data_IF_125952130285
#
_entry.id   IF_125952130285
#
_cell.length_a   1.000
_cell.length_b   1.000
_cell.length_c   1.000
_cell.angle_alpha   90.00
_cell.angle_beta   90.00
_cell.angle_gamma   90.00
#
_symmetry.space_group_name_H-M   'P 1'
#
loop_
_entity.id
_entity.type
_entity.pdbx_description
1 polymer ?
#
# COMPACT_ATOMS: atom_id res chain seq x y z
N UNK A 1 7.17 20.46 -63.22
CA UNK A 1 8.43 20.13 -62.11
C UNK A 1 8.10 20.81 -60.71
N UNK A 2 7.21 21.81 -60.23
CA UNK A 2 6.76 21.76 -59.22
C UNK A 2 5.57 20.85 -58.40
N UNK A 3 4.72 21.02 -59.40
CA UNK A 3 3.71 19.80 -58.85
C UNK A 3 4.13 18.30 -58.52
N UNK A 4 5.43 17.87 -59.13
CA UNK A 4 6.13 16.79 -59.05
C UNK A 4 6.98 16.65 -57.95
N UNK A 5 7.58 17.89 -57.52
CA UNK A 5 8.46 17.55 -56.05
C UNK A 5 7.51 17.73 -54.58
N UNK A 6 6.03 18.77 -54.93
CA UNK A 6 4.94 18.86 -53.95
C UNK A 6 4.17 17.12 -53.33
N UNK A 7 4.13 16.36 -54.66
CA UNK A 7 3.59 15.75 -54.56
C UNK A 7 4.56 14.00 -53.48
N UNK A 8 5.83 14.20 -53.97
CA UNK A 8 7.25 13.64 -53.58
C UNK A 8 7.24 14.05 -52.04
N UNK A 9 6.93 15.03 -51.82
CA UNK A 9 7.28 15.58 -50.66
C UNK A 9 6.11 15.53 -49.57
N UNK A 10 4.44 15.36 -50.06
CA UNK A 10 3.71 14.58 -49.42
C UNK A 10 3.22 13.52 -49.33
N UNK A 11 4.24 12.34 -50.38
CA UNK A 11 4.36 11.38 -50.45
C UNK A 11 5.13 11.19 -48.86
N UNK A 12 6.63 11.13 -48.74
CA UNK A 12 7.52 11.13 -47.99
C UNK A 12 7.18 11.37 -46.18
N UNK A 13 6.39 12.62 -46.08
CA UNK A 13 5.52 12.91 -45.18
C UNK A 13 4.82 12.02 -44.79
N UNK A 14 3.64 11.16 -45.84
CA UNK A 14 3.15 10.77 -45.17
C UNK A 14 3.63 8.85 -44.73
N UNK A 15 4.09 8.95 -45.41
CA UNK A 15 5.34 7.96 -45.18
C UNK A 15 5.83 7.43 -43.81
N UNK A 16 6.47 8.96 -43.39
CA UNK A 16 7.01 9.45 -42.29
C UNK A 16 6.17 8.96 -41.78
N UNK A 17 4.80 9.37 -41.48
CA UNK A 17 4.17 9.20 -40.17
C UNK A 17 3.41 7.93 -40.25
N UNK A 18 3.45 7.20 -41.38
CA UNK A 18 2.70 5.97 -41.40
C UNK A 18 4.00 4.81 -40.42
N UNK A 19 5.12 5.06 -40.62
CA UNK A 19 6.30 4.41 -39.85
C UNK A 19 6.42 5.04 -38.54
N UNK A 20 6.22 5.99 -38.18
CA UNK A 20 5.90 6.31 -36.75
C UNK A 20 4.59 6.24 -36.35
N UNK A 21 3.55 6.02 -36.67
CA UNK A 21 2.88 5.23 -36.63
C UNK A 21 2.34 3.73 -36.23
N UNK A 22 2.95 3.40 -36.96
CA UNK A 22 3.01 1.76 -37.15
C UNK A 22 4.46 0.88 -35.74
N UNK A 23 4.93 2.04 -35.44
CA UNK A 23 5.80 1.79 -34.20
C UNK A 23 5.00 2.30 -33.26
N UNK A 24 4.28 2.10 -32.99
CA UNK A 24 3.55 1.33 -31.31
C UNK A 24 4.76 1.62 -30.22
N UNK A 25 4.69 2.72 -29.78
CA UNK A 25 5.66 2.55 -28.36
C UNK A 25 5.41 1.47 -27.63
N UNK A 26 5.23 0.19 -27.91
CA UNK A 26 4.57 -0.82 -26.88
C UNK A 26 5.88 -0.64 -25.93
N UNK A 27 5.98 0.24 -24.83
CA UNK A 27 6.36 0.30 -23.74
C UNK A 27 5.95 -1.18 -23.25
N UNK A 28 6.92 -2.06 -23.39
CA UNK A 28 6.55 -3.42 -22.76
C UNK A 28 7.03 -3.53 -21.16
N UNK A 29 5.73 -3.69 -20.40
CA UNK A 29 6.16 -3.17 -19.39
C UNK A 29 6.86 -4.49 -18.54
N UNK A 30 7.67 -4.52 -18.04
CA UNK A 30 8.49 -6.19 -17.70
C UNK A 30 8.10 -6.20 -16.04
N UNK A 31 7.73 -7.06 -15.71
CA UNK A 31 7.15 -7.17 -13.85
C UNK A 31 8.39 -8.47 -14.04
N UNK A 32 8.85 -8.31 -12.25
CA UNK A 32 9.03 -9.67 -11.96
C UNK A 32 8.37 -9.72 -10.75
N UNK A 33 8.24 -10.58 -10.02
CA UNK A 33 8.09 -11.44 -8.61
C UNK A 33 9.01 -10.88 -7.73
N UNK A 34 8.19 -10.11 -6.45
CA UNK A 34 9.15 -9.81 -5.47
C UNK A 34 8.68 -10.14 -4.14
N UNK A 35 9.32 -11.01 -3.35
CA UNK A 35 8.65 -10.78 -2.43
C UNK A 35 7.65 -10.03 -1.39
N UNK A 36 6.62 -10.56 -0.63
CA UNK A 36 5.82 -9.68 0.16
C UNK A 36 6.65 -8.90 1.25
N UNK A 37 7.32 -9.15 2.16
CA UNK A 37 8.17 -9.24 3.10
C UNK A 37 9.18 -9.52 3.40
N UNK A 38 10.07 -8.68 3.94
CA UNK A 38 11.42 -9.23 4.07
C UNK A 38 11.90 -10.38 5.27
N UNK A 39 12.64 -10.90 5.05
CA UNK A 39 12.94 -12.15 5.98
C UNK A 39 12.55 -11.85 7.77
N UNK A 40 13.18 -10.55 8.50
CA UNK A 40 12.82 -9.88 9.65
C UNK A 40 11.59 -9.53 9.74
N UNK A 41 10.61 -9.12 8.75
CA UNK A 41 8.87 -9.16 8.81
C UNK A 41 8.23 -11.06 8.69
N UNK A 42 8.70 -11.34 7.76
CA UNK A 42 8.06 -12.88 8.17
C UNK A 42 8.70 -13.29 9.54
N UNK A 43 9.50 -13.16 10.08
CA UNK A 43 9.67 -13.61 11.40
C UNK A 43 9.17 -13.64 12.25
N UNK A 44 8.75 -11.95 12.38
CA UNK A 44 7.70 -11.14 12.96
C UNK A 44 6.61 -11.44 12.82
N UNK A 45 5.96 -11.59 11.80
CA UNK A 45 4.52 -12.17 11.38
C UNK A 45 4.30 -13.38 11.83
N UNK A 46 5.29 -14.51 12.18
CA UNK A 46 4.83 -15.58 12.89
C UNK A 46 4.15 -15.73 14.12
N UNK A 47 5.40 -14.69 14.79
CA UNK A 47 5.22 -13.99 16.21
C UNK A 47 3.88 -13.54 16.55
N UNK A 48 3.05 -12.74 15.36
CA UNK A 48 2.00 -12.15 15.40
C UNK A 48 1.17 -13.34 15.31
N UNK A 49 1.20 -14.60 14.12
CA UNK A 49 0.41 -15.91 13.87
C UNK A 49 -0.18 -16.90 15.56
N UNK A 50 1.08 -16.79 16.36
CA UNK A 50 1.18 -17.25 17.60
C UNK A 50 0.29 -16.38 18.35
N UNK A 51 0.12 -15.24 18.38
CA UNK A 51 -0.35 -14.16 19.23
C UNK A 51 -1.74 -14.56 19.23
N UNK A 52 -2.10 -14.98 18.08
CA UNK A 52 -3.71 -14.65 17.30
C UNK A 52 -4.03 -15.96 16.68
N UNK A 53 -4.22 -16.91 17.75
CA UNK A 53 -4.71 -18.38 17.34
C UNK A 53 -5.62 -18.70 16.97
N UNK A 54 -6.99 -17.95 16.91
CA UNK A 54 -8.47 -18.15 16.43
C UNK A 54 -9.13 -16.81 15.81
N UNK A 55 -7.76 -16.12 15.13
CA UNK A 55 -7.66 -14.81 14.37
C UNK A 55 -7.22 -15.02 13.00
N UNK A 56 -7.27 -13.87 12.11
CA UNK A 56 -6.15 -13.43 10.78
C UNK A 56 -5.53 -12.47 10.85
N UNK A 57 -4.30 -12.70 10.35
CA UNK A 57 -3.32 -11.69 10.19
C UNK A 57 -2.82 -11.66 8.71
N UNK A 58 -2.91 -10.80 8.24
CA UNK A 58 -2.50 -10.12 6.81
C UNK A 58 -1.69 -9.02 6.88
N UNK A 59 -0.38 -9.45 6.07
CA UNK A 59 0.52 -8.58 5.95
C UNK A 59 0.61 -7.46 4.85
N UNK A 60 1.22 -6.75 4.73
CA UNK A 60 0.81 -5.44 3.40
C UNK A 60 -0.03 -5.09 3.23
N UNK A 61 -1.36 -4.97 4.17
CA UNK A 61 -2.55 -4.38 3.97
C UNK A 61 -2.60 -2.61 3.25
N UNK A 62 -3.03 -2.78 2.14
CA UNK A 62 -3.28 -1.21 1.50
C UNK A 62 -4.22 -0.68 2.68
N UNK A 63 -3.64 0.53 2.77
CA UNK A 63 -4.66 1.25 3.90
C UNK A 63 -5.92 2.07 3.60
N UNK A 64 -6.00 1.73 2.37
CA UNK A 64 -7.48 2.20 1.40
C UNK A 64 -8.51 1.39 1.47
N UNK A 65 -7.80 -0.20 2.14
CA UNK A 65 -9.04 -1.35 2.41
C UNK A 65 -9.36 -1.20 3.20
N UNK A 66 -8.70 -0.97 4.55
CA UNK A 66 -8.99 -0.36 6.22
C UNK A 66 -10.05 0.38 6.34
N UNK A 67 -9.63 2.01 5.57
CA UNK A 67 -10.39 3.21 5.62
C UNK A 67 -10.90 3.84 4.41
N UNK A 68 -11.73 4.76 4.76
CA UNK A 68 -11.63 5.82 3.91
C UNK A 68 -12.11 6.76 4.07
N UNK A 69 -12.45 7.79 3.12
CA UNK A 69 -12.66 9.45 3.28
C UNK A 69 -13.89 8.87 3.91
N UNK A 70 -14.33 10.09 5.09
CA UNK A 70 -15.70 10.35 5.62
C UNK A 70 -16.19 11.89 5.05
N UNK A 71 -16.43 11.92 3.74
CA UNK A 71 -16.86 12.80 2.97
C UNK A 71 -17.71 12.10 2.01
N UNK A 72 -18.67 13.19 1.32
CA UNK A 72 -19.27 12.93 0.12
C UNK A 72 -18.55 12.86 -0.96
N UNK A 73 -18.45 11.79 -2.49
CA UNK A 73 -17.65 11.75 -3.51
C UNK A 73 -17.55 13.17 -3.98
N UNK A 74 -16.36 13.45 -5.03
CA UNK A 74 -16.32 14.56 -5.56
C UNK A 74 -14.65 14.66 -4.68
N UNK A 75 -14.38 16.04 -5.08
CA UNK A 75 -12.76 16.45 -4.86
C UNK A 75 -12.48 16.50 -3.91
N UNK A 76 -12.65 17.04 -2.67
CA UNK A 76 -12.43 16.62 -1.54
C UNK A 76 -12.55 14.98 -1.05
N UNK A 77 -13.34 14.32 -1.72
CA UNK A 77 -12.89 12.96 -1.09
C UNK A 77 -11.62 12.48 -1.95
N UNK A 78 -11.12 12.35 -3.43
CA UNK A 78 -10.28 12.58 -3.97
C UNK A 78 -8.77 12.82 -3.05
N UNK A 79 -9.10 13.83 -2.38
CA UNK A 79 -8.01 14.63 -1.99
C UNK A 79 -7.66 13.50 -0.63
N UNK A 80 -8.71 13.41 -0.17
CA UNK A 80 -8.24 12.49 1.23
C UNK A 80 -8.09 10.95 0.39
N UNK A 81 -8.47 11.03 -0.05
CA UNK A 81 -8.26 8.96 -0.84
C UNK A 81 -6.80 9.11 -1.35
N UNK A 82 -6.66 10.06 -1.97
CA UNK A 82 -5.16 10.12 -2.35
C UNK A 82 -4.01 10.24 -1.16
N UNK A 83 -4.43 10.67 -0.10
CA UNK A 83 -3.32 10.47 1.24
C UNK A 83 -2.87 9.37 1.82
N UNK A 84 -4.17 7.96 1.25
CA UNK A 84 -3.95 6.74 2.30
C UNK A 84 -3.92 5.64 0.91
N UNK A 85 -4.17 6.08 -0.57
CA UNK A 85 -4.23 5.05 -1.36
C UNK A 85 -3.13 4.29 -1.62
N UNK A 86 -1.85 5.03 -1.34
CA UNK A 86 -0.48 4.71 -2.02
C UNK A 86 0.33 3.77 -0.40
N UNK A 87 -0.34 3.97 0.84
CA UNK A 87 -0.05 3.81 2.14
C UNK A 87 -0.27 2.40 2.52
N UNK A 88 0.51 1.64 2.96
CA UNK A 88 0.33 0.11 3.80
C UNK A 88 0.65 -0.17 4.95
N UNK A 89 0.17 -0.96 5.43
CA UNK A 89 -0.14 -1.35 7.08
C UNK A 89 0.60 -2.83 6.82
N UNK A 90 1.79 -2.89 8.04
CA UNK A 90 2.44 -4.08 7.70
C UNK A 90 1.79 -5.16 8.11
N UNK A 91 1.09 -5.27 9.02
CA UNK A 91 -0.34 -6.56 9.54
C UNK A 91 -1.28 -5.66 10.02
N UNK A 92 -2.33 -6.49 9.66
CA UNK A 92 -4.08 -5.90 10.28
C UNK A 92 -4.04 -7.75 10.67
N UNK A 93 -4.75 -7.44 11.79
CA UNK A 93 -5.37 -8.52 13.06
C UNK A 93 -6.65 -8.64 12.97
N UNK A 94 -7.04 -9.57 12.46
CA UNK A 94 -8.85 -9.43 13.03
C UNK A 94 -9.18 -10.67 13.56
N UNK A 95 -10.47 -10.86 14.17
CA UNK A 95 -10.71 -11.58 15.08
C UNK A 95 -11.30 -13.02 14.28
N UNK A 96 -11.70 -13.61 14.96
CA UNK A 96 -12.86 -15.26 14.13
C UNK A 96 -13.87 -14.86 13.31
N UNK A 97 -14.29 -13.88 13.33
CA UNK A 97 -15.39 -13.07 12.50
C UNK A 97 -15.18 -11.97 11.72
N UNK A 98 -14.05 -12.14 11.46
CA UNK A 98 -12.98 -11.39 10.35
C UNK A 98 -13.22 -9.32 10.62
N UNK A 99 -13.88 -9.40 11.96
CA UNK A 99 -13.57 -8.04 12.68
C UNK A 99 -11.94 -7.46 12.24
N UNK A 100 -11.88 -6.62 12.18
CA UNK A 100 -10.68 -5.34 12.57
C UNK A 100 -10.29 -5.30 14.25
N UNK A 101 -9.39 -6.01 14.60
CA UNK A 101 -9.06 -5.69 15.87
C UNK A 101 -8.28 -4.45 16.22
N UNK A 102 -6.62 -4.69 15.46
CA UNK A 102 -5.68 -3.45 15.61
C UNK A 102 -4.90 -3.75 13.95
N UNK A 103 -4.07 -2.45 13.85
CA UNK A 103 -2.98 -2.44 12.93
C UNK A 103 -1.12 -3.06 13.76
N UNK A 104 -0.74 -3.36 13.39
CA UNK A 104 0.60 -3.82 13.90
C UNK A 104 2.16 -3.25 12.56
N UNK A 105 2.36 -2.31 13.23
CA UNK A 105 4.03 -1.75 12.51
C UNK A 105 5.03 -2.33 13.23
N UNK A 106 5.88 -2.51 12.52
CA UNK A 106 7.33 -2.78 12.95
C UNK A 106 8.14 -2.21 12.60
N UNK A 107 8.78 -0.97 13.03
CA UNK A 107 9.20 -0.05 12.60
C UNK A 107 11.02 0.23 13.04
N UNK A 108 11.81 0.47 12.05
CA UNK A 108 13.13 0.48 11.88
C UNK A 108 13.66 1.66 11.90
N UNK A 109 14.83 1.92 11.94
CA UNK A 109 15.46 2.98 12.83
C UNK A 109 15.64 4.24 11.93
N UNK A 110 15.11 4.03 10.50
CA UNK A 110 14.99 4.94 9.60
C UNK A 110 13.91 5.93 9.39
N UNK A 111 12.66 5.39 10.43
CA UNK A 111 11.47 5.76 10.03
C UNK A 111 11.14 7.48 10.12
N UNK A 112 10.48 7.95 9.56
CA UNK A 112 9.89 9.69 9.63
C UNK A 112 9.07 10.22 10.23
N UNK A 113 9.35 10.25 11.85
CA UNK A 113 8.23 10.30 12.89
C UNK A 113 7.03 11.51 12.42
N UNK A 114 6.85 12.20 11.52
CA UNK A 114 6.07 13.09 11.11
C UNK A 114 5.03 12.11 10.04
N UNK A 115 5.52 11.58 9.17
CA UNK A 115 4.74 10.94 8.48
C UNK A 115 4.08 10.06 9.12
N UNK A 116 4.83 8.73 9.76
CA UNK A 116 4.50 8.04 10.70
C UNK A 116 3.03 8.83 11.73
N UNK A 117 3.31 9.74 12.28
CA UNK A 117 2.40 10.37 13.39
C UNK A 117 1.20 10.81 11.97
N UNK A 118 1.33 11.00 11.14
CA UNK A 118 0.08 11.58 10.23
C UNK A 118 -0.77 10.18 10.15
N UNK A 119 0.55 9.07 9.55
CA UNK A 119 -0.46 7.60 9.43
C UNK A 119 -1.16 7.45 10.31
N UNK A 120 -0.69 7.39 11.72
CA UNK A 120 -1.46 6.83 12.61
C UNK A 120 -2.80 7.88 12.84
N UNK A 121 -2.75 9.35 12.91
CA UNK A 121 -4.08 10.37 12.92
C UNK A 121 -5.19 9.34 11.89
N UNK A 122 -4.85 9.19 10.97
CA UNK A 122 -5.81 8.41 9.77
C UNK A 122 -6.25 7.31 10.38
N UNK A 123 -5.65 6.29 10.92
CA UNK A 123 -6.44 5.30 11.28
C UNK A 123 -7.02 5.38 13.11
N UNK A 124 -6.24 6.28 13.58
CA UNK A 124 -7.09 6.67 14.96
C UNK A 124 -8.44 7.24 14.58
N UNK A 125 -8.45 8.33 13.40
CA UNK A 125 -9.67 8.82 13.16
C UNK A 125 -10.70 8.48 13.00
N UNK A 126 -10.53 6.87 12.62
CA UNK A 126 -11.24 5.43 11.74
C UNK A 126 -11.60 4.78 13.34
N UNK A 127 -11.06 5.21 14.64
CA UNK A 127 -10.93 4.22 15.09
C UNK A 127 -10.13 3.33 15.88
N UNK A 128 -9.41 2.84 14.96
CA UNK A 128 -8.01 1.71 14.92
C UNK A 128 -7.06 2.00 15.25
N UNK A 129 -7.09 1.07 16.31
CA UNK A 129 -5.66 1.29 17.49
C UNK A 129 -4.31 0.21 16.17
N UNK A 130 -3.73 1.05 16.56
CA UNK A 130 -1.77 1.33 15.78
C UNK A 130 -1.15 0.73 17.18
N UNK A 131 -0.48 -0.64 16.92
CA UNK A 131 0.44 -1.00 18.34
C UNK A 131 1.78 -0.88 17.29
N UNK A 132 3.03 -0.41 17.60
CA UNK A 132 4.03 0.02 17.39
C UNK A 132 5.31 -0.91 18.10
N UNK A 133 6.40 -1.91 17.05
CA UNK A 133 7.07 -2.37 18.11
C UNK A 133 8.40 -2.08 17.28
N UNK A 134 9.53 -1.86 17.82
CA UNK A 134 10.98 -1.62 17.11
C UNK A 134 11.55 -3.04 16.57
N UNK A 135 11.84 -3.09 15.46
CA UNK A 135 12.54 -4.40 14.80
C UNK A 135 13.62 -4.86 15.63
N UNK A 136 14.55 -3.68 16.59
CA UNK A 136 15.63 -3.90 17.47
C UNK A 136 15.04 -5.29 18.60
N UNK A 137 14.31 -4.75 19.07
CA UNK A 137 13.34 -5.45 20.06
C UNK A 137 12.06 -5.99 20.00
N UNK A 138 11.99 -6.82 19.27
CA UNK A 138 10.71 -7.80 18.89
C UNK A 138 10.03 -8.41 19.97
N UNK A 139 8.93 -7.90 20.32
CA UNK A 139 8.61 -8.47 21.30
C UNK A 139 8.24 -10.49 21.38
N UNK A 140 7.55 -11.12 22.42
CA UNK A 140 7.03 -11.99 22.07
C UNK A 140 5.51 -12.37 21.85
N UNK A 141 5.61 -13.53 21.41
CA UNK A 141 3.88 -14.17 20.88
C UNK A 141 2.83 -13.51 22.27
N UNK A 142 3.22 -13.47 23.51
CA UNK A 142 2.81 -13.29 24.69
C UNK A 142 2.90 -12.07 24.83
N UNK A 143 3.58 -11.07 25.01
CA UNK A 143 3.78 -9.44 24.50
C UNK A 143 2.45 -8.67 23.72
N UNK A 144 2.84 -9.62 22.35
CA UNK A 144 1.89 -9.03 21.61
C UNK A 144 0.48 -9.28 22.00
N UNK A 145 0.22 -10.80 22.64
CA UNK A 145 -1.07 -11.22 23.10
C UNK A 145 -1.16 -9.99 24.00
N UNK A 146 -1.04 -9.62 25.18
CA UNK A 146 -1.57 -8.61 26.07
C UNK A 146 -1.26 -7.36 25.43
N UNK A 147 -0.72 -6.88 24.37
CA UNK A 147 -0.87 -5.32 23.59
C UNK A 147 -1.84 -5.62 23.17
N UNK A 148 -2.46 -6.49 22.50
CA UNK A 148 -4.04 -7.12 21.42
C UNK A 148 -5.28 -7.05 22.51
N UNK A 149 -4.72 -7.46 23.22
CA UNK A 149 -6.13 -7.32 24.41
C UNK A 149 -6.11 -6.14 25.13
N UNK A 150 -5.50 -5.18 25.06
CA UNK A 150 -5.32 -3.92 25.60
C UNK A 150 -5.69 -2.94 24.76
N UNK A 151 -6.19 -3.01 23.67
CA UNK A 151 -6.90 -2.54 22.86
C UNK A 151 -8.14 -2.53 22.42
N UNK A 152 -9.51 -1.43 22.21
CA UNK A 152 -10.87 -1.97 22.31
C UNK A 152 -10.96 -2.15 20.44
N UNK A 153 -11.33 -3.31 20.09
CA UNK A 153 -11.74 -2.89 18.94
C UNK A 153 -12.42 -1.87 18.07
N UNK A 154 -12.28 -1.34 17.16
CA UNK A 154 -13.19 -0.18 16.45
C UNK A 154 -14.97 -0.59 16.46
#
# INVERSE_FOLDING_TARGET
MKFLMLALVLGAIGFILLVIGTKGFGFQRRYKAQPIMTPNEVEFFWRICEAVPTGYVFPQVAMSALIQPDTAPGKRYMAAFGRIAQKRIDYAVFDAAMTLRAVIELDDRTHNAKQDALRDSYLASAGIATLRFQSKRKPSAAEIQTALQQVQAP
#
